data_IF_987467467355
#
_entry.id   IF_987467467355
#
_cell.length_a   1.000
_cell.length_b   1.000
_cell.length_c   1.000
_cell.angle_alpha   90.00
_cell.angle_beta   90.00
_cell.angle_gamma   90.00
#
_symmetry.space_group_name_H-M   'P 1'
#
loop_
_entity.id
_entity.type
_entity.pdbx_description
1 polymer ?
#
# COMPACT_ATOMS: atom_id res chain seq x y z
N UNK A 1 3.40 -9.62 10.13
CA UNK A 1 3.44 -9.03 9.19
C UNK A 1 3.92 -9.01 8.36
N UNK A 2 3.82 -8.55 7.07
CA UNK A 2 4.11 -8.34 5.46
C UNK A 2 4.28 -7.21 5.28
N UNK A 3 5.76 -6.71 4.95
CA UNK A 3 5.75 -5.59 4.38
C UNK A 3 6.62 -5.72 2.73
N UNK A 4 7.03 -4.45 1.72
CA UNK A 4 7.71 -4.22 0.94
C UNK A 4 7.74 -3.10 -0.10
N UNK A 5 8.61 -2.91 -0.57
CA UNK A 5 8.66 -2.01 -1.59
C UNK A 5 8.21 -2.13 -3.11
N UNK A 6 7.81 -1.17 -3.59
CA UNK A 6 7.78 -0.70 -5.33
C UNK A 6 7.20 -2.54 -5.58
N UNK A 7 6.86 -3.13 -6.73
CA UNK A 7 6.14 -3.95 -6.41
C UNK A 7 6.18 -5.39 -5.03
N UNK A 8 7.40 -4.83 -4.72
CA UNK A 8 7.12 -6.08 -3.24
C UNK A 8 5.73 -5.28 -2.52
N UNK A 9 5.88 -4.33 -2.59
CA UNK A 9 4.41 -3.23 -1.73
C UNK A 9 3.46 -3.84 -2.54
N UNK A 10 3.30 -4.06 -3.59
CA UNK A 10 2.27 -4.62 -4.37
C UNK A 10 1.79 -6.05 -3.97
N UNK A 11 3.02 -6.89 -3.94
CA UNK A 11 2.71 -8.09 -3.28
C UNK A 11 2.31 -8.16 -2.03
N UNK A 12 2.81 -7.38 -1.01
CA UNK A 12 2.69 -7.43 0.25
C UNK A 12 1.21 -7.59 0.72
N UNK A 13 0.52 -6.32 -0.13
CA UNK A 13 -0.69 -6.22 -0.04
C UNK A 13 -1.82 -7.14 -0.87
N UNK A 14 -1.21 -7.74 -1.87
CA UNK A 14 -1.75 -8.89 -2.81
C UNK A 14 -2.15 -10.19 -1.61
N UNK A 15 -0.85 -10.61 -0.84
CA UNK A 15 -0.67 -11.33 -0.30
C UNK A 15 -1.85 -11.12 0.92
N UNK A 16 -1.19 -10.32 1.82
CA UNK A 16 -2.25 -10.05 2.68
C UNK A 16 -4.05 -10.20 2.70
N UNK A 17 -4.18 -9.55 1.44
CA UNK A 17 -5.44 -9.32 1.43
C UNK A 17 -6.31 -10.92 0.94
N UNK A 18 -5.34 -11.79 0.31
CA UNK A 18 -5.69 -13.52 -0.09
C UNK A 18 -5.48 -14.15 1.55
N UNK A 19 -4.46 -14.15 2.13
CA UNK A 19 -4.17 -14.99 3.56
C UNK A 19 -4.56 -13.58 4.61
N UNK A 20 -5.30 -13.29 5.32
CA UNK A 20 -5.65 -12.26 6.10
C UNK A 20 -5.64 -13.05 7.10
N UNK A 21 -5.52 -14.21 7.50
CA UNK A 21 -5.78 -15.05 8.94
C UNK A 21 -3.96 -15.17 9.19
N UNK A 22 -2.78 -14.63 8.20
CA UNK A 22 -1.27 -15.33 7.84
C UNK A 22 -1.03 -13.80 8.82
N UNK A 23 -1.37 -12.83 7.89
CA UNK A 23 -0.94 -11.36 8.17
C UNK A 23 -1.70 -10.34 8.52
N UNK A 24 -1.78 -9.85 9.74
CA UNK A 24 -2.91 -8.88 10.56
C UNK A 24 -2.21 -7.57 10.08
N UNK A 25 -0.98 -7.59 9.96
CA UNK A 25 -0.34 -6.11 10.01
C UNK A 25 0.21 -6.08 8.49
N UNK A 26 0.15 -5.00 7.45
CA UNK A 26 0.63 -5.00 5.79
C UNK A 26 1.32 -3.72 6.35
N UNK A 27 2.55 -3.58 5.36
CA UNK A 27 3.54 -2.15 5.29
C UNK A 27 3.25 -2.08 3.94
N UNK A 28 3.41 -1.74 2.86
CA UNK A 28 3.71 -1.49 1.27
C UNK A 28 3.85 0.29 1.41
N UNK A 29 5.11 0.10 0.94
CA UNK A 29 5.87 1.27 0.92
C UNK A 29 5.96 1.64 -1.10
N UNK A 30 5.49 3.01 -1.36
CA UNK A 30 5.61 2.83 -2.45
C UNK A 30 5.08 2.03 -3.61
N UNK A 31 4.06 1.43 -3.14
CA UNK A 31 3.64 0.59 -3.62
C UNK A 31 3.25 0.46 -5.53
N UNK A 32 3.20 -0.63 -6.38
CA UNK A 32 2.67 -0.51 -7.73
C UNK A 32 1.83 -0.27 -7.79
N UNK A 33 0.62 0.10 -7.31
CA UNK A 33 -1.22 -0.02 -7.21
C UNK A 33 -1.20 0.11 -8.71
N UNK A 34 -0.76 1.18 -9.51
CA UNK A 34 -1.22 1.60 -10.06
C UNK A 34 -1.27 0.32 -12.00
N UNK A 35 -0.29 -0.74 -11.10
CA UNK A 35 0.38 -1.86 -12.16
C UNK A 35 -1.30 -2.83 -12.73
N UNK A 36 -1.66 -3.37 -13.27
CA UNK A 36 -2.67 -3.74 -14.14
C UNK A 36 -1.59 -5.37 -14.61
N UNK A 37 -2.61 -6.53 -14.21
CA UNK A 37 -2.22 -7.68 -15.54
C UNK A 37 -2.44 -7.71 -16.22
N UNK A 38 -2.44 -8.42 -17.76
CA UNK A 38 -3.21 -8.85 -18.45
C UNK A 38 -4.23 -9.01 -18.60
N UNK A 39 -5.36 -8.94 -18.21
CA UNK A 39 -6.86 -8.98 -17.72
C UNK A 39 -7.25 -7.31 -17.97
N UNK A 40 -6.45 -6.58 -17.76
CA UNK A 40 -6.35 -5.20 -16.71
C UNK A 40 -7.00 -4.85 -15.37
N UNK A 41 -6.91 -6.02 -14.56
CA UNK A 41 -6.61 -6.18 -13.10
C UNK A 41 -5.93 -5.81 -12.68
N UNK A 42 -6.61 -4.74 -11.42
CA UNK A 42 -5.37 -4.25 -10.39
C UNK A 42 -5.36 -4.93 -9.01
N UNK A 43 -5.09 -4.33 -8.11
CA UNK A 43 -5.47 -4.51 -6.60
C UNK A 43 -6.58 -4.36 -5.92
N UNK A 44 -7.48 -3.44 -6.74
CA UNK A 44 -8.74 -2.87 -6.48
C UNK A 44 -9.44 -4.24 -6.22
N UNK A 45 -9.70 -4.77 -7.47
CA UNK A 45 -10.36 -6.00 -7.74
C UNK A 45 -10.19 -7.25 -6.64
N UNK A 46 -8.54 -7.17 -6.23
CA UNK A 46 -8.35 -7.68 -5.33
C UNK A 46 -9.07 -7.79 -3.99
N UNK A 47 -9.29 -6.58 -3.33
CA UNK A 47 -9.63 -5.83 -2.10
C UNK A 47 -11.00 -6.52 -2.52
N UNK A 48 -12.18 -5.94 -3.76
CA UNK A 48 -13.53 -6.14 -3.96
C UNK A 48 -13.88 -7.89 -3.41
N UNK A 49 -13.23 -8.47 -3.56
CA UNK A 49 -12.87 -10.15 -3.54
C UNK A 49 -12.15 -10.49 -1.96
N UNK A 50 -11.39 -10.15 -1.28
CA UNK A 50 -10.92 -10.40 -0.74
C UNK A 50 -11.83 -10.89 0.92
N UNK A 51 -11.29 -11.54 2.07
CA UNK A 51 -12.43 -11.88 3.05
C UNK A 51 -12.50 -10.51 3.96
N UNK A 52 -13.69 -10.52 4.88
CA UNK A 52 -14.15 -9.20 5.28
C UNK A 52 -13.29 -9.10 6.81
N UNK A 53 -12.05 -9.87 7.05
CA UNK A 53 -11.52 -10.01 8.63
C UNK A 53 -10.47 -8.59 8.41
N UNK A 54 -10.73 -7.76 9.23
CA UNK A 54 -10.07 -6.46 9.65
C UNK A 54 -8.61 -6.84 9.33
N UNK A 55 -7.66 -5.81 8.68
CA UNK A 55 -6.26 -5.86 8.85
C UNK A 55 -5.82 -4.11 8.81
N UNK A 56 -5.02 -4.34 10.04
CA UNK A 56 -3.98 -3.01 9.61
C UNK A 56 -3.26 -2.57 9.06
N UNK A 57 -3.02 -1.66 8.37
CA UNK A 57 -2.32 -1.15 7.05
C UNK A 57 -1.44 0.31 7.55
N UNK A 58 -0.16 0.16 7.10
CA UNK A 58 1.02 1.08 7.03
C UNK A 58 1.14 1.39 5.47
N UNK A 59 0.43 2.73 4.67
CA UNK A 59 0.66 2.58 3.31
C UNK A 59 1.53 4.38 3.54
N UNK A 60 2.36 3.79 2.82
CA UNK A 60 3.26 4.78 2.38
C UNK A 60 3.73 5.31 1.03
N UNK A 61 3.59 6.63 0.95
CA UNK A 61 4.31 7.24 -0.66
C UNK A 61 5.36 8.26 -0.28
N UNK A 62 6.47 8.28 -1.42
CA UNK A 62 6.98 9.93 -1.67
C UNK A 62 6.09 10.83 -2.14
N UNK A 63 6.11 12.20 -1.93
CA UNK A 63 5.36 12.81 -2.36
C UNK A 63 5.94 13.18 -3.80
N UNK A 64 7.03 12.98 -4.00
CA UNK A 64 7.21 13.34 -5.58
C UNK A 64 6.92 11.94 -6.68
N UNK A 65 6.53 10.72 -5.80
CA UNK A 65 6.17 9.77 -6.83
C UNK A 65 5.07 10.10 -7.56
N UNK A 66 4.94 10.92 -8.30
CA UNK A 66 3.78 11.56 -9.35
C UNK A 66 3.94 10.76 -10.81
N UNK A 67 2.87 10.70 -11.49
CA UNK A 67 2.60 10.08 -12.85
C UNK A 67 4.06 10.88 -13.82
N UNK A 68 4.39 9.79 -14.51
CA UNK A 68 5.24 10.54 -15.69
C UNK A 68 4.62 11.36 -16.41
N UNK A 69 5.29 12.02 -17.61
CA UNK A 69 5.26 12.95 -18.21
C UNK A 69 4.30 12.02 -19.34
N UNK A 70 3.15 12.18 -19.73
CA UNK A 70 1.82 11.43 -20.73
C UNK A 70 1.44 10.03 -19.99
N UNK A 71 1.47 9.63 -18.72
CA UNK A 71 0.72 8.92 -17.81
C UNK A 71 -0.16 10.07 -17.67
N UNK A 72 -1.39 9.12 -17.16
CA UNK A 72 -2.91 9.43 -16.24
C UNK A 72 -1.89 9.99 -14.66
N UNK A 73 -2.86 11.10 -14.06
CA UNK A 73 -2.42 11.20 -12.78
C UNK A 73 -2.56 9.85 -11.90
N UNK A 74 -3.41 8.96 -12.04
CA UNK A 74 -3.92 8.06 -11.38
C UNK A 74 -2.60 6.64 -11.41
N UNK A 75 -1.96 7.13 -12.61
CA UNK A 75 -0.91 5.90 -12.69
C UNK A 75 0.52 6.41 -11.82
N UNK A 76 0.13 7.56 -10.83
CA UNK A 76 0.99 7.74 -10.21
C UNK A 76 1.29 6.88 -8.74
N UNK A 77 2.43 6.75 -8.25
CA UNK A 77 2.61 5.89 -6.81
C UNK A 77 1.62 6.62 -5.42
N UNK A 78 2.13 8.04 -5.58
CA UNK A 78 1.41 8.92 -4.56
C UNK A 78 0.04 8.84 -4.62
N UNK A 79 -0.63 8.67 -6.07
CA UNK A 79 -2.22 8.74 -5.97
C UNK A 79 -2.85 7.33 -5.19
N UNK A 80 -2.02 6.20 -6.26
CA UNK A 80 -2.62 4.94 -6.35
C UNK A 80 -2.39 4.63 -5.10
N UNK A 81 -1.41 4.80 -4.15
CA UNK A 81 -1.46 4.43 -2.98
C UNK A 81 -2.40 4.93 -1.98
N UNK A 82 -2.90 6.42 -2.31
CA UNK A 82 -4.23 7.20 -1.37
C UNK A 82 -5.27 6.83 -1.76
N UNK A 83 -5.19 6.45 -3.32
CA UNK A 83 -6.73 5.25 -3.67
C UNK A 83 -6.84 3.53 -2.73
N UNK A 84 -5.59 3.26 -2.71
CA UNK A 84 -5.63 2.27 -2.00
C UNK A 84 -6.06 1.63 -0.79
N UNK A 85 -5.46 2.97 -0.21
CA UNK A 85 -5.96 3.43 1.59
C UNK A 85 -7.77 3.84 1.41
N UNK A 86 -8.07 4.61 1.01
CA UNK A 86 -9.32 5.11 0.60
C UNK A 86 -10.77 4.14 0.67
N UNK A 87 -9.58 2.69 -0.94
CA UNK A 87 -10.88 1.88 -1.02
C UNK A 87 -10.52 0.87 0.55
N UNK A 88 -9.75 0.35 1.38
CA UNK A 88 -9.59 -0.25 1.87
C UNK A 88 -9.94 -0.01 3.78
N UNK A 89 -9.93 1.33 3.44
CA UNK A 89 -10.98 2.05 4.98
C UNK A 89 -12.63 1.83 4.30
N UNK A 90 -12.49 1.50 3.28
CA UNK A 90 -14.41 1.47 2.64
C UNK A 90 -15.08 -0.17 2.75
N UNK A 91 -13.83 -0.58 3.07
CA UNK A 91 -13.78 -2.67 3.22
C UNK A 91 -13.15 -2.87 4.87
N UNK A 92 -13.30 -1.80 5.71
CA UNK A 92 -13.39 -2.07 7.09
C UNK A 92 -11.99 -2.55 7.77
N UNK A 93 -11.10 -1.70 7.00
CA UNK A 93 -9.38 -2.01 6.99
C UNK A 93 -9.05 -0.88 8.10
N UNK A 94 -8.30 -1.29 9.14
CA UNK A 94 -7.63 0.26 9.81
C UNK A 94 -6.66 0.14 8.86
N UNK A 95 -6.46 1.44 8.56
CA UNK A 95 -5.48 2.20 7.77
C UNK A 95 -5.06 3.58 7.88
N UNK A 96 -3.48 3.27 7.72
CA UNK A 96 -2.45 4.53 8.06
C UNK A 96 -1.79 4.99 6.97
N UNK A 97 -2.64 5.98 6.33
CA UNK A 97 -1.74 6.69 5.37
C UNK A 97 -0.77 7.86 5.36
N UNK A 98 0.42 7.33 4.96
CA UNK A 98 1.14 8.65 5.47
C UNK A 98 2.40 8.87 4.27
N UNK A 99 2.69 10.25 3.85
CA UNK A 99 3.30 10.68 2.81
C UNK A 99 4.16 11.44 3.49
N UNK A 100 5.85 10.57 2.38
CA UNK A 100 7.11 11.01 2.98
C UNK A 100 7.68 12.53 2.25
N UNK A 101 8.53 13.43 2.38
CA UNK A 101 9.24 14.13 1.94
C UNK A 101 10.50 13.74 1.08
N UNK A 102 9.99 13.06 -0.81
CA UNK A 102 11.37 12.59 -1.22
C UNK A 102 10.24 11.82 -2.09
N UNK A 103 11.10 10.54 -3.12
CA UNK A 103 10.56 10.04 -4.08
C UNK A 103 10.58 8.34 -4.11
N UNK A 104 11.19 7.58 -5.32
CA UNK A 104 10.84 6.24 -4.95
C UNK A 104 12.18 6.09 -4.34
N UNK A 105 13.03 6.42 -3.21
CA UNK A 105 14.00 6.33 -2.43
C UNK A 105 14.60 5.33 -1.45
N UNK A 106 15.40 4.98 -1.30
CA UNK A 106 15.86 4.08 -0.07
C UNK A 106 15.62 5.06 1.32
N UNK A 107 15.93 6.03 1.53
CA UNK A 107 15.96 6.77 2.74
C UNK A 107 14.47 7.14 3.23
N UNK A 108 14.00 7.29 2.31
CA UNK A 108 12.10 7.46 2.63
C UNK A 108 11.95 6.16 3.35
N UNK A 109 11.82 5.39 2.41
CA UNK A 109 11.70 3.55 3.06
C UNK A 109 12.46 3.14 4.14
N UNK A 110 13.53 3.28 4.34
CA UNK A 110 14.10 3.26 5.86
C UNK A 110 13.20 3.89 6.80
N UNK A 111 13.18 5.21 6.85
CA UNK A 111 12.52 6.23 7.84
C UNK A 111 10.48 5.36 7.64
N UNK A 112 9.91 5.06 6.65
CA UNK A 112 8.91 4.61 6.67
C UNK A 112 8.64 3.17 7.18
N UNK A 113 9.41 2.40 7.07
CA UNK A 113 9.99 0.98 7.73
C UNK A 113 9.70 1.28 9.32
N UNK A 114 10.58 1.90 9.60
CA UNK A 114 10.52 1.87 11.42
C UNK A 114 9.15 2.77 11.74
N UNK A 115 8.86 3.82 11.08
CA UNK A 115 7.42 4.60 11.68
C UNK A 115 6.47 3.48 11.37
N UNK A 116 6.31 2.57 10.37
CA UNK A 116 5.32 1.90 10.41
C UNK A 116 5.28 0.80 10.60
N UNK A 117 6.66 0.14 11.36
CA UNK A 117 6.43 -0.83 12.38
C UNK A 117 6.16 -0.06 14.16
N UNK A 118 6.63 0.97 14.46
CA UNK A 118 5.90 1.58 15.53
C UNK A 118 4.17 1.70 15.56
N UNK A 119 4.08 2.20 14.13
CA UNK A 119 2.34 2.05 14.31
C UNK A 119 1.79 0.86 14.35
N UNK A 120 1.76 -0.07 13.73
CA UNK A 120 1.37 -1.64 13.66
C UNK A 120 1.83 -1.83 14.53
N UNK A 121 2.48 -2.21 15.96
CA UNK A 121 3.00 -2.82 17.12
C UNK A 121 2.72 -1.52 18.22
N UNK A 122 3.09 -0.62 18.09
CA UNK A 122 3.14 0.44 19.15
C UNK A 122 2.00 0.81 20.23
N UNK A 123 0.48 -0.02 19.46
CA UNK A 123 -0.30 0.35 20.63
C UNK A 123 -0.64 -1.47 21.61
N UNK A 124 -0.09 -1.17 22.99
CA UNK A 124 -1.11 -1.90 23.82
C UNK A 124 -2.12 -1.32 24.47
#
# INVERSE_FOLDING_TARGET
>A
MIAGSSYGGLAAAYIALRHPQQFANVLPMSGSFWWKNKTGEGIQETVASSSELPLKWYIMAGKYETARKGEAAAEGIAFSSRQLGDILQRHNHMVTYREYGGGHDYAVWQKALADGVINLFGER
#
